data_IF_502446296176
#
_entry.id   IF_502446296176
#
_cell.length_a   1.000
_cell.length_b   1.000
_cell.length_c   1.000
_cell.angle_alpha   90.00
_cell.angle_beta   90.00
_cell.angle_gamma   90.00
#
_symmetry.space_group_name_H-M   'P 1'
#
loop_
_entity.id
_entity.type
_entity.pdbx_description
1 polymer ?
#
# COMPACT_ATOMS: atom_id res chain seq x y z
N UNK A 1 -21.81 -38.57 -6.94
CA UNK A 1 -20.41 -37.90 -6.02
C UNK A 1 -19.95 -37.86 -7.12
N UNK A 2 -19.39 -36.28 -7.81
CA UNK A 2 -18.36 -35.94 -8.57
C UNK A 2 -17.77 -35.32 -8.47
N UNK A 3 -16.19 -34.79 -8.01
CA UNK A 3 -15.39 -34.53 -7.69
C UNK A 3 -15.15 -32.95 -8.68
N UNK A 4 -15.71 -31.57 -7.76
CA UNK A 4 -15.08 -30.81 -8.22
C UNK A 4 -13.58 -30.33 -8.37
N UNK A 5 -12.84 -30.01 -9.52
CA UNK A 5 -11.35 -30.11 -9.55
C UNK A 5 -11.20 -28.59 -9.04
N UNK A 6 -10.09 -28.69 -7.76
CA UNK A 6 -9.50 -27.43 -7.28
C UNK A 6 -8.62 -26.40 -8.61
N UNK A 7 -9.22 -25.32 -8.96
CA UNK A 7 -7.93 -24.54 -10.12
C UNK A 7 -7.85 -23.49 -9.11
N UNK A 8 -6.93 -24.08 -7.65
CA UNK A 8 -5.84 -23.04 -7.71
C UNK A 8 -4.69 -23.18 -8.91
N UNK A 9 -5.00 -21.91 -9.59
CA UNK A 9 -3.26 -21.21 -10.55
C UNK A 9 -3.39 -19.95 -10.90
N UNK A 10 -2.74 -19.52 -9.37
CA UNK A 10 -1.92 -18.47 -9.41
C UNK A 10 -1.98 -17.61 -11.08
N UNK A 11 -2.99 -16.45 -10.46
CA UNK A 11 -2.84 -15.26 -11.79
C UNK A 11 -1.79 -14.39 -10.43
N UNK A 12 -0.51 -14.32 -10.25
CA UNK A 12 0.15 -12.93 -9.78
C UNK A 12 0.28 -12.40 -11.54
N UNK A 13 -1.03 -11.29 -11.17
CA UNK A 13 -1.17 -10.23 -12.02
C UNK A 13 0.37 -9.36 -11.49
N UNK A 14 1.70 -9.82 -12.01
CA UNK A 14 2.47 -8.60 -12.08
C UNK A 14 1.61 -7.07 -12.40
N UNK A 15 0.98 -6.51 -12.06
CA UNK A 15 -0.08 -5.28 -12.65
C UNK A 15 1.13 -4.11 -12.44
N UNK A 16 2.28 -4.24 -13.57
CA UNK A 16 2.79 -2.73 -14.16
C UNK A 16 1.93 -1.97 -14.45
N UNK A 17 1.15 -1.34 -13.20
CA UNK A 17 0.80 -0.04 -12.84
C UNK A 17 1.94 1.23 -13.36
N UNK A 18 1.69 1.63 -14.61
CA UNK A 18 2.63 2.66 -14.63
C UNK A 18 1.37 4.00 -14.32
N UNK A 19 1.37 4.00 -13.53
CA UNK A 19 0.84 5.12 -12.83
C UNK A 19 1.48 6.74 -12.84
N UNK A 20 1.39 7.54 -13.61
CA UNK A 20 2.16 8.78 -13.78
C UNK A 20 2.99 9.39 -12.77
N UNK A 21 4.12 9.95 -12.32
CA UNK A 21 4.54 10.02 -11.40
C UNK A 21 4.58 11.60 -11.14
N UNK A 22 3.17 12.12 -11.35
CA UNK A 22 2.77 13.23 -10.89
C UNK A 22 2.60 12.85 -9.20
N UNK A 23 2.57 14.01 -8.37
CA UNK A 23 3.20 14.48 -7.59
C UNK A 23 2.07 14.49 -6.50
N UNK A 24 1.02 13.11 -6.51
CA UNK A 24 -0.01 12.89 -5.96
C UNK A 24 0.01 13.31 -4.57
N UNK A 25 -0.55 14.91 -4.12
CA UNK A 25 -0.63 15.17 -2.66
C UNK A 25 -0.98 14.06 -1.69
N UNK A 26 -0.30 13.52 -0.74
CA UNK A 26 -0.88 12.43 -0.05
C UNK A 26 -1.78 12.84 0.76
N UNK A 27 -2.92 12.19 1.06
CA UNK A 27 -4.29 12.04 1.66
C UNK A 27 -3.84 12.88 3.24
N UNK A 28 -4.25 13.75 3.90
CA UNK A 28 -4.26 14.64 5.22
C UNK A 28 -5.19 14.11 6.49
N UNK A 29 -6.26 13.67 5.20
CA UNK A 29 -7.32 13.40 6.33
C UNK A 29 -6.87 12.20 7.29
N UNK A 30 -7.42 12.11 8.58
CA UNK A 30 -6.74 10.73 9.67
C UNK A 30 -7.84 10.14 9.07
N UNK A 31 -6.64 8.76 9.38
CA UNK A 31 -7.52 7.31 8.82
C UNK A 31 -7.15 7.47 7.38
N UNK A 32 -6.89 8.08 6.77
CA UNK A 32 -6.28 7.66 4.94
C UNK A 32 -5.43 6.51 5.26
N UNK A 33 -5.60 5.77 4.22
CA UNK A 33 -4.54 4.27 4.09
C UNK A 33 -4.06 4.69 2.20
N UNK A 34 -2.82 4.02 2.38
CA UNK A 34 -2.01 4.27 1.05
C UNK A 34 -1.43 2.91 1.00
N UNK A 35 -0.73 2.24 -0.47
CA UNK A 35 0.08 1.11 -0.35
C UNK A 35 1.38 2.10 -1.16
N UNK A 36 2.51 1.25 -0.30
CA UNK A 36 3.70 1.47 -0.57
C UNK A 36 4.65 -0.09 -0.56
N UNK A 37 5.27 -0.19 -1.85
CA UNK A 37 6.17 -1.65 -1.92
C UNK A 37 5.29 -2.92 -1.39
N UNK A 38 4.00 -2.82 -2.04
CA UNK A 38 2.94 -4.13 -1.14
C UNK A 38 2.46 -4.41 -0.08
N UNK A 39 2.75 -3.25 0.79
CA UNK A 39 2.39 -2.83 1.65
C UNK A 39 1.35 -1.76 2.32
N UNK A 40 0.31 -1.98 3.20
CA UNK A 40 -0.65 -0.82 3.94
C UNK A 40 -0.04 0.13 4.71
N UNK A 41 -0.47 1.33 4.61
CA UNK A 41 0.11 2.48 5.33
C UNK A 41 -1.18 3.15 5.91
N UNK A 42 -1.00 3.49 7.06
CA UNK A 42 -2.38 3.94 7.41
C UNK A 42 -2.20 5.36 8.20
N UNK A 43 -2.76 6.58 7.95
CA UNK A 43 -2.25 7.64 8.37
C UNK A 43 -2.52 8.07 9.89
N UNK A 44 -1.87 8.41 11.11
CA UNK A 44 -1.89 8.91 12.21
C UNK A 44 -2.05 9.33 12.81
N UNK A 45 -3.30 10.08 12.92
CA UNK A 45 -3.35 11.77 13.22
C UNK A 45 -2.94 12.93 12.28
N UNK A 46 -3.80 13.77 12.69
CA UNK A 46 -3.65 15.20 12.20
C UNK A 46 -2.39 16.35 12.45
N UNK A 47 -2.14 15.81 13.67
CA UNK A 47 -0.97 16.76 13.83
C UNK A 47 0.64 15.96 13.87
N UNK A 48 1.72 16.13 12.63
CA UNK A 48 2.83 15.23 12.45
C UNK A 48 2.29 13.91 12.30
N UNK A 49 1.94 13.81 10.48
CA UNK A 49 1.51 12.70 9.69
C UNK A 49 2.36 12.16 9.99
N UNK A 50 2.19 10.56 10.27
CA UNK A 50 2.77 9.09 10.42
C UNK A 50 2.16 8.09 9.77
N UNK A 51 2.77 7.70 8.98
CA UNK A 51 2.14 6.70 8.51
C UNK A 51 2.67 5.18 9.06
N UNK A 52 1.61 4.52 9.77
CA UNK A 52 1.92 3.66 10.43
C UNK A 52 1.23 1.58 9.54
N UNK A 53 2.60 0.94 8.96
CA UNK A 53 2.27 0.01 8.48
C UNK A 53 2.82 -1.03 8.73
N UNK A 54 3.22 -1.96 8.17
CA UNK A 54 4.12 -3.52 8.37
C UNK A 54 5.04 -3.49 7.47
N UNK A 55 6.40 -4.08 7.76
CA UNK A 55 6.94 -4.53 6.49
C UNK A 55 7.20 -5.71 6.73
N UNK A 56 7.84 -6.30 5.25
CA UNK A 56 7.95 -7.98 5.05
C UNK A 56 8.34 -8.83 5.59
N UNK A 57 8.81 -8.47 7.28
CA UNK A 57 8.86 -9.29 8.34
C UNK A 57 7.90 -9.28 9.36
N UNK A 58 6.95 -8.56 9.03
CA UNK A 58 5.77 -8.48 10.17
C UNK A 58 6.01 -7.33 10.82
N UNK A 59 6.63 -6.56 10.56
CA UNK A 59 7.68 -5.82 11.81
C UNK A 59 6.46 -4.25 11.93
N UNK A 60 6.20 -3.69 12.70
CA UNK A 60 5.46 -2.30 12.61
C UNK A 60 6.81 -1.17 12.28
N UNK A 61 6.38 -0.76 11.05
CA UNK A 61 6.80 0.43 10.58
C UNK A 61 6.56 1.69 10.29
N UNK A 62 6.77 3.05 10.64
CA UNK A 62 6.23 4.60 10.69
C UNK A 62 7.04 4.73 9.46
N UNK A 63 6.52 5.74 8.90
CA UNK A 63 7.33 6.70 7.46
C UNK A 63 6.51 8.00 7.40
N UNK A 64 7.52 8.97 7.43
CA UNK A 64 6.88 10.33 7.23
C UNK A 64 6.46 10.63 5.98
N UNK A 65 5.90 11.78 5.24
CA UNK A 65 5.37 11.89 4.21
C UNK A 65 5.88 11.93 3.40
N UNK A 66 7.39 12.58 3.86
CA UNK A 66 8.59 12.67 2.53
C UNK A 66 9.05 11.18 2.37
N UNK A 67 9.13 10.47 3.35
CA UNK A 67 9.89 9.03 2.91
C UNK A 67 8.84 8.15 2.34
N UNK A 68 7.17 8.53 2.14
CA UNK A 68 6.22 7.65 1.45
C UNK A 68 6.71 8.58 0.14
N UNK A 69 6.43 9.73 -0.15
CA UNK A 69 6.82 9.98 -1.64
C UNK A 69 7.89 10.03 -2.32
N UNK A 70 8.90 9.34 -1.57
CA UNK A 70 10.27 8.81 -1.99
C UNK A 70 10.31 7.52 -2.36
N UNK A 71 9.46 6.65 -1.77
CA UNK A 71 9.59 5.44 -2.18
C UNK A 71 8.16 4.96 -3.01
N UNK A 72 7.26 6.03 -3.63
CA UNK A 72 6.46 6.04 -4.26
C UNK A 72 4.51 5.50 -3.64
N UNK A 73 3.97 5.94 -3.52
CA UNK A 73 2.71 5.03 -3.00
C UNK A 73 1.36 5.26 -4.19
N UNK A 74 -0.03 4.51 -3.93
CA UNK A 74 -1.01 4.37 -4.38
C UNK A 74 -2.14 4.33 -3.36
N UNK A 75 -2.97 5.07 -3.98
CA UNK A 75 -4.63 4.88 -3.11
C UNK A 75 -5.16 3.10 -3.53
N UNK A 76 -5.18 2.75 -4.13
CA UNK A 76 -5.14 1.59 -4.23
C UNK A 76 -4.34 0.24 -3.55
N UNK A 77 -4.33 -0.80 -3.82
CA UNK A 77 -3.51 -2.35 -3.42
C UNK A 77 -2.91 -2.14 -5.08
N UNK A 78 -1.99 -2.43 -5.46
CA UNK A 78 -0.81 -2.73 -6.76
C UNK A 78 -0.27 -4.67 -6.01
#
# INVERSE_FOLDING_TARGET
MSTEPAQSAEASTSQVDSSPTTSADLPTTPWSVVWSGGHSYVLEGSAGARWAGVDDRGRARFLTDAELRRRGWSRTPV
#
